data_IF_337618683871
#
_entry.id   IF_337618683871
#
_cell.length_a   1.000
_cell.length_b   1.000
_cell.length_c   1.000
_cell.angle_alpha   90.00
_cell.angle_beta   90.00
_cell.angle_gamma   90.00
#
_symmetry.space_group_name_H-M   'P 1'
#
loop_
_entity.id
_entity.type
_entity.pdbx_description
1 polymer ?
#
# COMPACT_ATOMS: atom_id res chain seq x y z
N UNK A 1 3.03 6.85 -21.09
CA UNK A 1 2.22 5.87 -20.14
C UNK A 1 1.17 6.92 -19.59
N UNK A 2 -0.10 6.18 -19.50
CA UNK A 2 -0.82 7.76 -19.24
C UNK A 2 -0.87 6.97 -17.02
N UNK A 3 -0.46 7.56 -16.63
CA UNK A 3 -0.68 7.28 -15.13
C UNK A 3 -2.09 8.63 -14.62
N UNK A 4 -2.00 7.84 -13.52
CA UNK A 4 -2.93 8.66 -12.80
C UNK A 4 -2.24 10.02 -12.97
N UNK A 5 -3.30 11.26 -12.64
CA UNK A 5 -3.24 12.55 -12.98
C UNK A 5 -4.08 13.59 -12.30
N UNK A 6 -3.87 14.03 -11.23
CA UNK A 6 -4.65 15.07 -10.71
C UNK A 6 -5.74 15.78 -11.50
N UNK A 7 -4.52 16.57 -12.17
CA UNK A 7 -4.75 17.60 -13.33
C UNK A 7 -5.89 17.72 -14.28
N UNK A 8 -5.97 16.48 -14.47
CA UNK A 8 -7.18 16.00 -15.51
C UNK A 8 -8.26 16.39 -15.12
N UNK A 9 -9.89 16.72 -16.09
CA UNK A 9 -11.51 16.37 -15.51
C UNK A 9 -11.73 15.17 -14.49
N UNK A 10 -11.25 14.17 -15.40
CA UNK A 10 -11.42 12.93 -14.93
C UNK A 10 -9.88 12.00 -14.90
N UNK A 11 -9.26 12.09 -13.39
CA UNK A 11 -8.10 11.64 -13.03
C UNK A 11 -7.74 10.40 -13.09
N UNK A 12 -8.88 9.13 -12.62
CA UNK A 12 -8.48 8.01 -12.49
C UNK A 12 -7.93 7.13 -14.25
N UNK A 13 -7.12 6.34 -13.64
CA UNK A 13 -6.45 6.05 -14.49
C UNK A 13 -6.64 4.38 -14.45
N UNK A 14 -7.72 4.06 -15.70
CA UNK A 14 -7.99 2.71 -15.58
C UNK A 14 -7.57 1.46 -17.29
N UNK A 15 -6.85 2.52 -17.69
CA UNK A 15 -5.98 1.44 -18.05
C UNK A 15 -4.67 1.19 -18.11
N UNK A 16 -3.73 1.95 -16.94
CA UNK A 16 -2.46 1.24 -16.06
C UNK A 16 -1.11 1.09 -17.17
N UNK A 17 -0.81 -0.25 -16.63
CA UNK A 17 0.43 -0.86 -17.77
C UNK A 17 -0.13 -1.75 -18.71
N UNK A 18 -1.57 -2.15 -18.72
CA UNK A 18 -2.23 -2.87 -19.97
C UNK A 18 -1.33 -4.15 -20.02
N UNK A 19 -1.69 -4.60 -21.47
CA UNK A 19 -1.25 -6.18 -21.45
C UNK A 19 0.25 -5.89 -21.35
N UNK A 20 0.93 -5.17 -21.17
CA UNK A 20 2.10 -5.34 -21.66
C UNK A 20 3.20 -4.26 -20.32
N UNK A 21 2.94 -4.93 -18.99
CA UNK A 21 3.81 -4.22 -18.61
C UNK A 21 5.21 -4.00 -18.26
N UNK A 22 5.88 -2.77 -17.77
CA UNK A 22 6.95 -3.17 -17.93
C UNK A 22 7.52 -4.33 -16.99
N UNK A 23 9.06 -5.04 -17.76
CA UNK A 23 10.11 -5.47 -16.89
C UNK A 23 10.87 -5.10 -15.11
N UNK A 24 10.35 -5.45 -14.35
CA UNK A 24 10.64 -4.67 -13.27
C UNK A 24 12.22 -5.05 -12.42
N UNK A 25 13.04 -5.88 -13.41
CA UNK A 25 14.05 -5.81 -13.41
C UNK A 25 14.83 -6.20 -11.58
N UNK A 26 13.66 -6.45 -10.91
CA UNK A 26 14.12 -6.69 -9.62
C UNK A 26 15.64 -7.57 -9.43
N UNK A 27 16.46 -7.20 -7.82
CA UNK A 27 18.00 -7.27 -8.49
C UNK A 27 17.78 -9.20 -7.79
N UNK A 28 18.86 -9.34 -8.71
CA UNK A 28 19.35 -11.02 -8.65
C UNK A 28 18.59 -12.10 -9.45
N UNK A 29 17.54 -11.11 -10.79
CA UNK A 29 16.63 -11.48 -11.48
C UNK A 29 15.21 -12.17 -10.59
N UNK A 30 15.12 -11.49 -9.60
CA UNK A 30 14.27 -12.43 -8.89
C UNK A 30 12.66 -12.33 -9.75
N UNK A 31 11.81 -13.09 -9.61
CA UNK A 31 10.64 -13.38 -10.46
C UNK A 31 9.39 -12.83 -9.79
N UNK A 32 9.92 -12.23 -8.42
CA UNK A 32 9.16 -11.50 -7.40
C UNK A 32 9.38 -10.95 -6.18
N UNK A 33 8.83 -9.83 -6.05
CA UNK A 33 9.49 -8.88 -4.67
C UNK A 33 8.51 -8.91 -4.08
N UNK A 34 8.66 -9.98 -2.48
CA UNK A 34 7.84 -10.18 -1.58
C UNK A 34 8.00 -9.08 -0.94
N UNK A 35 6.89 -8.08 0.10
CA UNK A 35 6.88 -7.56 0.78
C UNK A 35 6.28 -7.72 2.05
N UNK A 36 6.79 -7.87 3.35
CA UNK A 36 5.67 -8.17 4.64
C UNK A 36 5.49 -6.64 5.49
N UNK A 37 4.38 -6.34 5.12
CA UNK A 37 3.72 -4.76 6.41
C UNK A 37 3.23 -4.74 7.01
N UNK A 38 4.05 -4.74 8.34
CA UNK A 38 2.80 -4.98 9.44
C UNK A 38 2.70 -3.56 9.83
N UNK A 39 0.98 -3.53 10.32
CA UNK A 39 0.45 -2.62 10.71
C UNK A 39 0.41 -2.42 12.15
N UNK A 40 1.28 -1.16 12.91
CA UNK A 40 1.10 -1.20 13.94
C UNK A 40 0.18 0.34 14.87
N UNK A 41 -1.42 0.03 15.19
CA UNK A 41 -2.04 0.70 15.44
C UNK A 41 -2.52 0.76 16.74
N UNK A 42 -2.63 -0.04 17.02
CA UNK A 42 -2.63 -0.35 18.91
C UNK A 42 -2.57 0.55 19.65
N UNK A 43 -3.85 1.46 20.09
CA UNK A 43 -4.31 2.27 21.06
C UNK A 43 -4.04 3.60 20.28
N UNK A 44 -4.04 3.87 18.84
CA UNK A 44 -4.24 5.06 18.49
C UNK A 44 -5.78 5.48 17.46
N UNK A 45 -6.38 4.13 17.53
CA UNK A 45 -8.02 3.80 17.06
C UNK A 45 -8.75 4.94 17.42
N UNK A 46 -10.42 5.13 17.23
CA UNK A 46 -11.09 5.65 17.56
C UNK A 46 -11.36 5.30 19.12
N UNK A 47 -11.43 6.12 19.89
CA UNK A 47 -11.38 6.32 21.38
C UNK A 47 -11.98 7.49 22.17
N UNK A 48 -13.13 7.59 23.25
CA UNK A 48 -13.73 8.67 23.91
C UNK A 48 -12.32 9.63 24.31
N UNK A 49 -11.45 8.71 25.04
CA UNK A 49 -9.91 8.75 25.72
C UNK A 49 -9.32 9.84 24.99
N UNK A 50 -9.65 10.08 23.84
CA UNK A 50 -8.62 10.60 22.52
C UNK A 50 -9.83 12.00 21.94
N UNK A 51 -11.16 12.08 22.96
CA UNK A 51 -12.34 12.99 22.16
C UNK A 51 -13.12 12.73 20.87
N UNK A 52 -12.86 11.26 20.62
CA UNK A 52 -13.66 10.66 19.92
C UNK A 52 -15.02 10.87 20.31
N UNK A 53 -16.07 10.98 19.45
CA UNK A 53 -17.20 10.65 19.48
C UNK A 53 -18.16 9.62 20.15
N UNK A 54 -17.26 8.08 19.74
CA UNK A 54 -17.50 6.91 20.18
C UNK A 54 -15.96 6.49 19.96
N UNK A 55 -16.52 4.80 20.65
CA UNK A 55 -15.52 3.39 20.40
C UNK A 55 -15.50 3.07 19.07
N UNK A 56 -13.78 2.76 18.87
CA UNK A 56 -14.02 1.80 17.68
C UNK A 56 -14.65 0.79 17.41
N UNK A 57 -15.26 0.50 15.99
CA UNK A 57 -16.00 -0.73 15.61
C UNK A 57 -15.29 -1.74 14.47
N UNK A 58 -14.06 -0.96 13.95
CA UNK A 58 -13.34 -1.42 12.39
C UNK A 58 -11.99 -2.36 13.04
N UNK A 59 -12.17 -3.41 12.22
CA UNK A 59 -10.74 -4.79 12.05
C UNK A 59 -10.66 -5.17 13.42
N UNK A 60 -11.70 -5.89 13.96
CA UNK A 60 -11.62 -6.69 15.04
C UNK A 60 -12.05 -8.08 15.33
N UNK A 61 -12.26 -9.26 16.14
CA UNK A 61 -12.34 -10.42 15.75
C UNK A 61 -14.45 -10.00 16.76
N UNK A 62 -14.82 -8.98 16.98
CA UNK A 62 -15.94 -8.41 17.50
C UNK A 62 -17.42 -8.41 16.32
N UNK A 63 -17.88 -8.96 15.80
CA UNK A 63 -18.89 -9.14 14.41
C UNK A 63 -19.73 -7.98 15.15
N UNK A 64 -19.30 -6.93 13.80
CA UNK A 64 -20.63 -5.63 14.13
C UNK A 64 -20.72 -5.20 15.31
N UNK A 65 -19.52 -4.38 15.61
CA UNK A 65 -19.69 -4.05 17.15
C UNK A 65 -20.29 -2.65 16.90
N UNK A 66 -21.24 -2.10 17.82
CA UNK A 66 -22.07 -0.56 17.79
C UNK A 66 -21.43 -0.25 18.17
N UNK A 67 -21.11 1.28 18.05
CA UNK A 67 -19.89 2.99 18.36
C UNK A 67 -21.34 2.69 19.55
N UNK A 68 -20.17 3.08 20.64
CA UNK A 68 -20.41 3.54 22.13
C UNK A 68 -19.61 5.07 22.10
N UNK A 69 -20.33 5.73 23.00
CA UNK A 69 -20.44 7.42 23.12
C UNK A 69 -19.80 7.18 24.68
N UNK A 70 -18.74 5.71 24.76
CA UNK A 70 -18.67 5.64 26.05
C UNK A 70 -17.05 4.72 26.08
N UNK A 71 -15.94 4.23 26.93
CA UNK A 71 -14.87 3.30 26.59
C UNK A 71 -15.81 2.17 25.99
N UNK A 72 -15.45 1.21 25.49
CA UNK A 72 -15.39 -0.38 25.45
C UNK A 72 -14.80 -0.99 25.26
N UNK A 73 -14.03 -1.41 26.96
CA UNK A 73 -13.17 -2.45 27.15
C UNK A 73 -13.17 -3.47 26.47
N UNK A 74 -13.52 -4.45 25.89
CA UNK A 74 -13.47 -5.09 25.49
C UNK A 74 -12.96 -4.99 23.87
N UNK A 75 -13.13 -4.13 23.29
CA UNK A 75 -12.66 -3.81 22.13
C UNK A 75 -10.86 -3.11 21.69
N UNK A 76 -11.14 -2.44 23.36
CA UNK A 76 -9.41 -1.76 23.92
C UNK A 76 -8.92 -2.72 23.91
N UNK A 77 -9.80 -4.25 24.61
CA UNK A 77 -8.35 -5.54 24.88
C UNK A 77 -8.12 -6.04 24.08
N UNK A 78 -9.14 -5.62 22.62
CA UNK A 78 -8.11 -6.59 21.62
C UNK A 78 -7.38 -6.45 20.80
N UNK A 79 -7.11 -4.48 20.85
CA UNK A 79 -6.52 -3.86 20.36
C UNK A 79 -4.89 -3.61 21.68
N UNK A 80 -5.20 -4.50 22.89
CA UNK A 80 -4.35 -4.45 23.93
C UNK A 80 -3.07 -5.92 23.31
N UNK A 81 -4.12 -6.25 22.71
CA UNK A 81 -3.58 -7.86 22.83
C UNK A 81 -2.49 -7.96 21.56
N UNK A 82 -2.54 -7.16 20.72
CA UNK A 82 -1.66 -6.60 19.38
C UNK A 82 -0.74 -6.24 19.74
N UNK A 83 -0.60 -4.94 20.75
CA UNK A 83 0.68 -4.22 21.54
C UNK A 83 1.39 -5.14 22.43
N UNK A 84 0.75 -6.06 23.28
CA UNK A 84 1.05 -6.77 24.48
C UNK A 84 2.04 -8.29 24.10
N UNK A 85 0.98 -8.62 22.61
CA UNK A 85 1.61 -10.23 23.24
C UNK A 85 1.91 -10.23 21.04
N UNK A 86 1.13 -9.76 20.39
CA UNK A 86 0.69 -10.19 18.95
C UNK A 86 1.87 -10.21 18.19
N UNK A 87 2.43 -8.17 18.44
CA UNK A 87 3.83 -7.65 18.18
C UNK A 87 4.97 -8.55 18.05
N UNK A 88 4.99 -8.98 19.51
CA UNK A 88 6.18 -9.65 19.97
C UNK A 88 6.29 -10.83 18.91
N UNK A 89 5.32 -11.69 19.12
CA UNK A 89 5.04 -13.17 18.15
C UNK A 89 5.70 -12.94 16.97
N UNK A 90 5.15 -11.90 16.26
CA UNK A 90 5.65 -11.75 15.06
C UNK A 90 7.11 -11.32 14.55
N UNK A 91 7.03 -10.35 15.32
CA UNK A 91 8.47 -10.34 15.59
C UNK A 91 9.77 -11.11 15.14
N UNK A 92 9.83 -11.92 16.44
CA UNK A 92 10.40 -13.23 16.70
C UNK A 92 10.25 -14.39 15.77
N UNK A 93 9.47 -14.20 14.97
CA UNK A 93 9.51 -14.89 13.48
C UNK A 93 10.52 -14.41 12.52
N UNK A 94 10.21 -13.00 12.14
CA UNK A 94 11.23 -12.53 11.22
C UNK A 94 12.78 -12.24 11.65
N UNK A 95 12.56 -12.21 13.08
CA UNK A 95 14.09 -12.17 13.73
C UNK A 95 14.59 -13.60 13.46
N UNK A 96 14.14 -14.13 13.92
CA UNK A 96 14.38 -15.58 14.00
C UNK A 96 14.85 -16.10 12.46
N UNK A 97 14.38 -15.67 11.35
CA UNK A 97 14.49 -16.47 9.71
C UNK A 97 15.36 -14.74 8.89
N UNK A 98 15.58 -13.69 9.88
CA UNK A 98 16.38 -12.53 9.25
C UNK A 98 16.02 -12.09 8.16
N UNK A 99 14.06 -11.87 8.29
CA UNK A 99 13.99 -11.21 7.07
C UNK A 99 13.26 -9.55 7.37
N UNK A 100 13.61 -9.12 6.28
CA UNK A 100 13.29 -7.83 6.46
C UNK A 100 11.77 -7.11 6.71
N UNK A 101 10.99 -6.37 7.50
CA UNK A 101 10.08 -6.16 7.47
C UNK A 101 9.79 -4.38 7.24
N UNK A 102 8.37 -3.84 6.70
CA UNK A 102 8.09 -2.64 6.29
C UNK A 102 7.22 -2.54 7.54
N UNK A 103 7.41 -1.57 8.71
CA UNK A 103 6.23 -0.73 9.58
C UNK A 103 5.10 -0.34 8.99
N UNK A 104 4.10 -0.15 8.80
CA UNK A 104 2.80 0.95 8.63
C UNK A 104 2.41 1.19 10.02
N UNK A 105 3.55 2.67 10.58
CA UNK A 105 3.40 3.16 11.85
C UNK A 105 2.75 3.64 12.32
N UNK A 106 1.64 3.99 13.15
CA UNK A 106 0.39 5.00 13.40
C UNK A 106 1.69 5.64 14.32
N UNK A 107 1.49 6.74 14.38
CA UNK A 107 2.81 7.35 15.04
C UNK A 107 2.34 7.74 16.56
N UNK A 108 0.91 7.98 16.75
CA UNK A 108 0.46 7.74 18.62
C UNK A 108 0.51 6.54 18.74
N UNK A 109 0.45 5.10 18.35
CA UNK A 109 0.77 3.99 18.76
C UNK A 109 1.84 3.73 19.25
N UNK A 110 2.78 4.01 18.23
CA UNK A 110 4.41 3.55 18.09
C UNK A 110 4.62 5.06 19.49
N UNK A 111 3.93 6.14 20.40
CA UNK A 111 4.74 7.01 21.16
C UNK A 111 4.22 6.68 22.16
N UNK A 112 3.09 5.72 22.35
CA UNK A 112 2.93 4.81 23.63
C UNK A 112 3.79 3.75 23.86
N UNK A 113 4.67 3.30 23.12
CA UNK A 113 5.33 1.48 22.78
C UNK A 113 6.68 1.98 22.17
N UNK A 114 7.52 3.02 22.94
CA UNK A 114 8.75 3.47 22.47
C UNK A 114 9.66 2.85 22.29
N UNK A 115 9.78 1.31 23.29
CA UNK A 115 10.52 0.21 23.00
C UNK A 115 10.06 -0.80 22.26
N UNK A 116 9.25 -1.22 21.59
CA UNK A 116 8.86 -1.42 20.18
C UNK A 116 9.19 -1.20 19.32
N UNK A 117 9.20 0.82 18.97
CA UNK A 117 10.12 1.25 17.98
C UNK A 117 11.44 1.53 18.43
N UNK A 118 12.14 0.90 19.32
CA UNK A 118 13.62 0.81 19.26
C UNK A 118 13.67 -0.62 18.61
N UNK A 119 13.32 -1.36 18.90
CA UNK A 119 13.27 -3.14 18.21
C UNK A 119 12.91 -3.13 16.96
N UNK A 120 12.23 -2.40 16.38
CA UNK A 120 11.93 -2.10 15.00
C UNK A 120 13.28 -1.82 14.36
N UNK A 121 13.42 -0.55 14.71
CA UNK A 121 14.98 -0.12 14.18
C UNK A 121 16.33 -0.93 14.96
N UNK A 122 16.56 -1.45 15.59
CA UNK A 122 17.43 -2.82 16.10
C UNK A 122 17.27 -4.18 15.38
N UNK A 123 16.14 -4.24 14.52
CA UNK A 123 16.41 -5.43 13.63
C UNK A 123 16.43 -4.90 12.02
N UNK A 124 16.39 -3.48 11.78
CA UNK A 124 16.68 -3.17 10.65
C UNK A 124 15.34 -3.10 9.56
N UNK A 125 14.07 -2.93 10.15
CA UNK A 125 12.82 -2.90 9.76
C UNK A 125 13.01 -1.38 9.07
N UNK A 126 11.87 -1.49 7.93
CA UNK A 126 11.30 0.26 7.75
C UNK A 126 10.22 0.62 8.67
N UNK A 127 10.23 1.77 9.15
CA UNK A 127 9.24 2.58 9.64
C UNK A 127 8.17 3.22 8.83
N UNK A 128 7.70 3.37 7.76
CA UNK A 128 6.68 4.24 7.19
C UNK A 128 5.71 4.90 7.71
N UNK A 129 5.15 6.36 7.77
CA UNK A 129 4.30 6.87 8.53
C UNK A 129 2.92 6.68 7.85
N UNK A 130 2.25 6.07 8.89
CA UNK A 130 0.77 5.51 8.81
C UNK A 130 -0.47 7.13 9.32
N UNK A 131 0.15 7.60 9.40
CA UNK A 131 -0.59 8.64 10.36
C UNK A 131 -0.62 9.04 11.38
N UNK A 132 -1.17 10.18 12.11
CA UNK A 132 -1.01 10.31 13.29
C UNK A 132 -2.02 9.80 14.11
N UNK A 133 -3.36 9.80 14.16
CA UNK A 133 -4.39 8.73 14.16
C UNK A 133 -5.24 7.10 13.43
N UNK A 134 -5.34 6.05 13.85
CA UNK A 134 -6.20 5.86 13.24
C UNK A 134 -7.47 5.58 12.74
N UNK A 135 -7.86 6.87 12.67
CA UNK A 135 -9.00 7.31 12.07
C UNK A 135 -10.11 7.79 10.57
N UNK A 136 -10.65 7.42 10.07
CA UNK A 136 -11.15 7.88 8.74
C UNK A 136 -10.43 8.96 8.28
N UNK A 137 -10.25 9.52 7.49
CA UNK A 137 -10.02 11.13 7.41
C UNK A 137 -11.01 11.59 5.93
N UNK A 138 -11.58 10.17 5.25
CA UNK A 138 -12.82 10.71 4.29
C UNK A 138 -13.69 11.79 4.28
N UNK A 139 -13.78 12.09 5.42
CA UNK A 139 -14.63 13.59 5.70
C UNK A 139 -14.69 14.22 7.13
N UNK A 140 -12.56 14.65 7.09
CA UNK A 140 -12.04 15.24 7.65
C UNK A 140 -11.78 16.40 7.03
N UNK A 141 -12.22 17.66 7.96
CA UNK A 141 -11.64 19.25 6.98
C UNK A 141 -10.06 18.35 6.90
N UNK A 142 -9.85 19.70 5.65
CA UNK A 142 -8.02 19.52 4.98
C UNK A 142 -7.39 20.01 6.09
N UNK A 143 -7.55 20.93 7.00
CA UNK A 143 -6.45 21.73 7.84
C UNK A 143 -6.07 20.18 8.87
N UNK A 144 -7.60 20.01 9.19
CA UNK A 144 -6.88 19.11 10.76
C UNK A 144 -6.48 17.91 9.67
N UNK A 145 -6.24 17.33 8.95
CA UNK A 145 -5.91 16.18 7.92
C UNK A 145 -4.46 17.06 8.11
N UNK A 146 -4.10 17.82 7.58
CA UNK A 146 -2.49 18.49 7.45
C UNK A 146 -1.81 18.63 8.71
N UNK A 147 -2.79 19.01 9.54
CA UNK A 147 -2.17 18.99 10.68
C UNK A 147 -1.82 17.65 11.66
N UNK A 148 -2.95 16.71 11.49
CA UNK A 148 -2.71 15.11 12.02
C UNK A 148 -1.50 14.21 11.01
N UNK A 149 -1.21 15.28 9.46
CA UNK A 149 -0.04 14.52 8.86
C UNK A 149 1.81 15.30 9.45
N UNK A 150 1.35 16.25 9.76
CA UNK A 150 2.69 17.03 10.90
C UNK A 150 2.80 16.63 12.16
N UNK A 151 2.27 16.19 12.83
CA UNK A 151 1.93 15.89 13.85
C UNK A 151 2.48 14.40 13.93
N UNK A 152 2.41 13.68 12.90
CA UNK A 152 2.86 12.35 12.66
C UNK A 152 4.26 12.15 12.52
N UNK A 153 4.28 12.76 11.54
CA UNK A 153 5.92 12.94 10.99
C UNK A 153 6.84 13.51 11.73
N UNK A 154 6.29 14.57 12.69
CA UNK A 154 7.18 15.12 14.06
C UNK A 154 7.65 13.85 14.85
N UNK A 155 6.39 13.36 15.74
CA UNK A 155 6.38 12.02 16.91
C UNK A 155 7.60 11.25 16.63
N UNK A 156 7.02 10.88 14.69
CA UNK A 156 7.96 9.28 14.08
C UNK A 156 9.64 10.31 14.13
N UNK A 157 9.83 10.94 13.56
CA UNK A 157 11.47 11.62 13.41
C UNK A 157 11.52 11.57 14.48
N UNK A 158 10.85 12.08 15.87
CA UNK A 158 11.52 12.31 17.53
C UNK A 158 11.70 10.68 17.98
N UNK A 159 10.99 9.79 17.97
CA UNK A 159 11.07 8.53 18.18
C UNK A 159 12.41 7.50 17.60
N UNK A 160 12.48 8.10 16.21
CA UNK A 160 13.11 7.56 15.47
C UNK A 160 14.88 8.01 15.07
N UNK A 161 14.78 9.34 15.31
CA UNK A 161 15.91 10.12 14.93
C UNK A 161 16.24 9.86 13.60
N UNK A 162 15.12 9.50 12.63
CA UNK A 162 15.02 9.69 11.58
C UNK A 162 13.63 10.24 11.03
N UNK A 163 13.61 10.76 9.52
CA UNK A 163 12.46 11.26 9.16
C UNK A 163 12.16 9.87 8.54
N UNK A 164 10.51 9.91 8.69
CA UNK A 164 9.80 8.59 7.78
C UNK A 164 9.86 8.79 6.24
N UNK A 165 10.45 7.92 5.21
CA UNK A 165 10.40 8.14 4.27
C UNK A 165 9.20 7.16 3.18
N UNK A 166 8.53 6.70 3.81
CA UNK A 166 6.99 6.00 3.18
C UNK A 166 6.44 7.00 3.91
N UNK A 167 4.76 7.06 2.91
CA UNK A 167 3.87 6.97 3.45
C UNK A 167 2.72 6.10 3.15
N UNK A 168 1.44 6.19 4.48
CA UNK A 168 0.77 5.15 4.09
C UNK A 168 -0.70 6.15 4.94
N UNK A 169 -2.00 6.36 4.72
CA UNK A 169 -2.79 6.48 5.49
C UNK A 169 -4.11 5.51 5.53
N UNK A 170 -3.99 4.60 4.81
CA UNK A 170 -4.91 3.48 4.29
C UNK A 170 -6.41 3.51 4.92
N UNK A 171 -6.95 5.01 5.24
CA UNK A 171 -8.46 5.45 5.39
C UNK A 171 -8.62 6.61 4.83
N UNK A 172 -7.59 7.02 3.92
CA UNK A 172 -7.37 8.35 3.18
C UNK A 172 -8.63 9.15 3.03
N UNK A 173 -8.46 10.15 2.44
CA UNK A 173 -9.50 11.56 2.38
C UNK A 173 -8.97 11.79 0.43
N UNK A 174 -10.35 12.49 0.06
CA UNK A 174 -9.73 13.49 -1.64
C UNK A 174 -8.73 13.78 -1.52
N UNK A 175 -8.14 14.51 -0.46
CA UNK A 175 -7.09 15.33 -0.59
C UNK A 175 -5.89 14.48 -0.31
N UNK A 176 -5.78 13.72 0.32
CA UNK A 176 -4.20 12.97 1.02
C UNK A 176 -3.05 12.78 -0.03
N UNK A 177 -3.40 12.51 -1.19
CA UNK A 177 -2.50 12.67 -2.38
C UNK A 177 -1.63 14.00 -2.28
N UNK A 178 -2.74 14.96 -2.53
CA UNK A 178 -2.25 16.07 -2.45
C UNK A 178 -1.54 17.06 -1.20
N UNK A 179 -1.69 16.49 0.15
CA UNK A 179 -1.17 17.07 1.10
C UNK A 179 0.68 16.03 1.26
N UNK A 180 0.21 14.81 1.01
CA UNK A 180 1.20 14.36 0.73
C UNK A 180 1.99 15.05 0.03
N UNK A 181 1.83 15.30 -1.29
CA UNK A 181 2.36 15.85 -2.00
C UNK A 181 3.06 17.17 -1.96
N UNK A 182 2.30 17.87 -1.27
CA UNK A 182 2.63 19.51 -0.95
C UNK A 182 3.55 19.09 0.47
N UNK A 183 3.44 18.09 1.55
CA UNK A 183 4.23 18.41 2.52
C UNK A 183 5.81 17.73 1.91
N UNK A 184 6.05 16.98 1.13
CA UNK A 184 6.71 16.39 0.02
C UNK A 184 8.19 15.71 0.85
N UNK A 185 8.90 15.55 0.63
CA UNK A 185 10.53 13.77 1.43
C UNK A 185 10.26 12.77 1.47
N UNK A 186 8.89 12.08 0.68
CA UNK A 186 8.78 11.02 0.41
C UNK A 186 9.39 10.38 -0.42
N UNK A 187 9.43 8.93 -0.24
CA UNK A 187 10.26 8.38 -1.29
C UNK A 187 8.97 7.26 -2.05
N UNK A 188 8.17 7.12 -1.26
CA UNK A 188 6.81 7.10 -1.93
C UNK A 188 5.80 6.79 -1.03
N UNK A 189 4.79 6.70 -1.79
CA UNK A 189 3.18 6.41 -1.33
C UNK A 189 3.06 5.49 -1.25
N UNK A 190 1.39 5.22 -0.46
CA UNK A 190 1.12 3.43 -0.78
C UNK A 190 -0.49 3.52 -0.34
N UNK A 191 -1.08 4.69 -0.34
CA UNK A 191 -2.38 4.85 -0.56
C UNK A 191 -3.51 4.48 -2.14
N UNK A 192 -2.99 3.65 -2.72
CA UNK A 192 -3.44 3.10 -3.92
C UNK A 192 -3.29 1.36 -3.82
N UNK A 193 -4.28 0.78 -4.27
CA UNK A 193 -4.64 -0.77 -4.29
C UNK A 193 -4.54 -1.57 -5.79
N UNK A 194 -4.50 -0.51 -6.81
CA UNK A 194 -5.06 -0.70 -8.31
C UNK A 194 -3.98 -1.38 -9.16
N UNK A 195 -2.56 -1.89 -8.62
CA UNK A 195 -1.65 -2.39 -9.61
C UNK A 195 -0.89 -3.18 -8.61
N UNK A 196 -0.31 -3.85 -9.42
CA UNK A 196 1.12 -5.08 -8.79
C UNK A 196 2.18 -4.96 -8.91
N UNK A 197 2.66 -3.65 -9.81
CA UNK A 197 4.11 -2.76 -9.84
C UNK A 197 3.53 -0.97 -9.37
N UNK A 198 5.19 -0.98 -9.16
CA UNK A 198 5.00 0.48 -8.62
C UNK A 198 4.85 1.55 -9.84
N UNK A 199 3.66 2.51 -9.89
CA UNK A 199 4.28 3.61 -11.15
C UNK A 199 3.93 5.19 -10.58
N UNK A 200 4.28 6.12 -11.66
CA UNK A 200 4.14 7.74 -10.97
C UNK A 200 2.82 7.95 -10.95
N UNK A 201 2.69 8.85 -10.30
CA UNK A 201 1.09 9.62 -10.41
C UNK A 201 1.72 11.15 -10.55
N UNK A 202 1.09 11.29 -11.12
CA UNK A 202 1.01 13.57 -11.29
C UNK A 202 -0.01 14.00 -10.05
N UNK A 203 0.55 14.71 -9.00
CA UNK A 203 -0.56 15.44 -7.99
C UNK A 203 -0.17 16.66 -8.12
N UNK A 204 -1.02 17.33 -7.77
CA UNK A 204 -1.36 18.93 -8.40
C UNK A 204 -0.93 19.38 -6.75
N UNK A 205 -0.61 20.07 -6.46
CA UNK A 205 -0.24 20.56 -5.31
C UNK A 205 -1.02 21.50 -4.84
N UNK A 206 -1.04 22.23 -3.63
CA UNK A 206 -1.90 23.44 -3.48
C UNK A 206 -1.37 24.53 -3.98
N UNK A 207 0.03 24.88 -4.37
CA UNK A 207 0.72 26.10 -5.29
C UNK A 207 0.22 26.11 -6.46
N UNK A 208 -0.33 24.71 -6.80
CA UNK A 208 -0.67 25.22 -8.51
C UNK A 208 0.04 24.26 -9.08
N UNK A 209 1.29 24.34 -8.77
CA UNK A 209 2.59 22.87 -9.25
C UNK A 209 2.07 21.29 -9.61
N UNK A 210 2.52 20.99 -10.25
CA UNK A 210 2.35 19.73 -10.46
C UNK A 210 3.71 18.64 -9.93
N UNK A 211 3.80 17.72 -8.80
CA UNK A 211 4.79 17.17 -8.70
C UNK A 211 4.65 15.30 -9.13
N UNK A 212 5.69 15.00 -9.34
CA UNK A 212 5.90 13.37 -9.60
C UNK A 212 5.53 12.41 -8.25
N UNK A 213 5.32 11.55 -8.00
CA UNK A 213 4.81 11.23 -6.76
C UNK A 213 5.08 9.54 -7.23
N UNK A 214 5.98 8.53 -6.21
CA UNK A 214 5.90 7.74 -6.72
C UNK A 214 5.13 6.57 -5.84
N UNK A 215 3.82 6.05 -6.62
CA UNK A 215 2.91 5.11 -5.74
C UNK A 215 3.28 3.51 -5.64
N UNK A 216 3.92 2.81 -4.31
CA UNK A 216 4.33 1.60 -4.64
C UNK A 216 2.99 1.01 -3.89
N UNK A 217 2.33 0.50 -4.29
CA UNK A 217 0.53 -0.09 -4.14
C UNK A 217 0.82 -0.88 -3.00
N UNK A 218 -0.14 -1.09 -2.31
CA UNK A 218 -0.62 -1.66 -0.89
C UNK A 218 -1.97 -2.97 -1.55
N UNK A 219 -2.10 -3.98 -0.70
CA UNK A 219 -3.23 -4.89 -0.64
C UNK A 219 -4.50 -4.79 0.47
N UNK A 220 -5.71 -5.26 0.29
CA UNK A 220 -6.17 -5.53 1.18
C UNK A 220 -6.51 -6.67 0.67
N UNK A 221 -6.53 -7.72 -0.35
CA UNK A 221 -6.86 -9.08 -0.40
C UNK A 221 -6.14 -10.09 0.38
N UNK A 222 -4.43 -10.26 0.31
CA UNK A 222 -3.58 -10.75 0.83
C UNK A 222 -3.24 -9.97 2.15
N UNK A 223 -4.25 -10.40 2.92
CA UNK A 223 -4.42 -8.72 4.21
C UNK A 223 -5.37 -9.48 4.97
N UNK A 224 -4.18 -10.08 6.59
CA UNK A 224 -5.12 -10.60 7.42
C UNK A 224 -6.47 -9.82 7.90
N UNK A 225 -6.65 -8.65 7.33
CA UNK A 225 -7.63 -7.95 7.96
C UNK A 225 -9.11 -8.72 8.00
N UNK A 226 -8.58 -9.66 6.58
CA UNK A 226 -9.82 -10.74 6.17
C UNK A 226 -10.28 -11.55 7.24
N UNK A 227 -10.04 -11.51 8.17
CA UNK A 227 -10.28 -12.52 9.25
C UNK A 227 -11.02 -11.55 10.00
N UNK A 228 -11.35 -10.14 10.24
CA UNK A 228 -12.61 -9.73 11.01
C UNK A 228 -13.29 -9.20 9.83
N UNK A 229 -13.55 -9.48 8.69
CA UNK A 229 -14.25 -9.10 7.55
C UNK A 229 -15.09 -10.27 7.34
N UNK A 230 -16.41 -9.71 6.76
CA UNK A 230 -17.18 -10.85 6.49
C UNK A 230 -17.03 -11.29 5.12
N UNK A 231 -17.66 -12.68 4.86
CA UNK A 231 -16.57 -13.06 3.62
C UNK A 231 -15.46 -13.49 3.78
N UNK A 232 -14.52 -13.25 4.65
CA UNK A 232 -12.85 -13.39 4.67
C UNK A 232 -12.94 -14.61 5.35
N UNK A 233 -11.19 -14.60 5.99
CA UNK A 233 -10.95 -15.83 6.29
C UNK A 233 -11.53 -16.56 7.79
N UNK A 234 -11.77 -17.67 7.13
CA UNK A 234 -12.12 -18.36 8.77
C UNK A 234 -11.35 -19.12 9.44
N UNK A 235 -10.28 -19.66 8.58
CA UNK A 235 -8.73 -20.29 9.60
C UNK A 235 -7.92 -20.13 8.91
N UNK A 236 -6.93 -20.31 9.55
CA UNK A 236 -5.37 -19.78 9.47
C UNK A 236 -5.07 -20.39 7.84
N UNK A 237 -5.71 -21.83 7.57
CA UNK A 237 -5.37 -22.66 6.33
C UNK A 237 -5.76 -22.14 5.07
N UNK A 238 -7.37 -21.03 5.43
CA UNK A 238 -7.46 -20.41 4.29
C UNK A 238 -6.53 -19.21 3.83
N UNK A 239 -6.22 -18.69 4.89
CA UNK A 239 -4.83 -17.96 4.88
C UNK A 239 -3.82 -18.08 4.05
N UNK A 240 -3.18 -19.05 4.76
CA UNK A 240 -2.34 -19.40 4.23
C UNK A 240 -2.46 -19.93 2.25
N UNK A 241 -3.48 -20.52 2.14
CA UNK A 241 -3.60 -20.90 0.99
C UNK A 241 -3.98 -19.82 0.13
N UNK A 242 -4.47 -18.60 0.05
CA UNK A 242 -4.80 -17.59 -0.65
C UNK A 242 -3.51 -17.02 -0.69
N UNK A 243 -2.64 -16.73 0.20
CA UNK A 243 -1.04 -16.26 0.10
C UNK A 243 -0.23 -16.95 -0.96
N UNK A 244 -0.07 -18.42 -0.91
CA UNK A 244 0.48 -19.53 -1.30
C UNK A 244 0.07 -19.31 -3.09
N UNK A 245 -1.38 -19.44 -3.05
CA UNK A 245 -2.09 -19.22 -4.94
C UNK A 245 -1.51 -17.95 -5.35
N UNK A 246 -1.89 -16.69 -4.41
CA UNK A 246 -1.54 -15.28 -4.96
C UNK A 246 -0.01 -15.64 -5.25
N UNK A 247 0.91 -15.55 -4.53
CA UNK A 247 2.55 -16.30 -4.91
C UNK A 247 2.72 -17.17 -6.39
N UNK A 248 2.06 -17.68 -5.81
CA UNK A 248 2.50 -18.92 -7.41
C UNK A 248 1.82 -18.50 -8.38
N UNK A 249 0.89 -17.57 -8.43
CA UNK A 249 0.37 -16.77 -9.81
C UNK A 249 1.51 -16.01 -10.48
N UNK A 250 1.71 -15.07 -9.85
CA UNK A 250 2.77 -13.67 -9.80
C UNK A 250 4.44 -14.57 -9.63
N UNK A 251 4.47 -15.70 -9.27
CA UNK A 251 5.98 -15.95 -9.50
C UNK A 251 5.95 -16.96 -10.91
N UNK A 252 5.17 -17.47 -11.48
CA UNK A 252 4.95 -17.88 -12.41
C UNK A 252 5.09 -17.02 -13.69
N UNK A 253 4.11 -15.72 -13.45
CA UNK A 253 4.23 -14.75 -14.44
C UNK A 253 5.75 -14.28 -14.71
N UNK A 254 6.35 -14.09 -13.76
CA UNK A 254 7.62 -13.74 -13.34
C UNK A 254 8.92 -14.58 -14.08
N UNK A 255 8.81 -15.90 -14.37
CA UNK A 255 9.45 -16.49 -15.20
C UNK A 255 10.15 -16.45 -16.41
N UNK A 256 11.11 -16.10 -16.63
CA UNK A 256 11.81 -16.00 -17.59
C UNK A 256 11.03 -16.91 -19.26
N UNK A 257 11.09 -17.93 -18.74
CA UNK A 257 10.52 -19.00 -19.62
C UNK A 257 9.35 -18.78 -20.19
N UNK A 258 8.63 -18.38 -19.45
CA UNK A 258 6.99 -17.68 -19.58
C UNK A 258 6.74 -16.12 -19.99
N UNK A 259 5.70 -15.46 -19.05
CA UNK A 259 5.71 -14.29 -19.64
C UNK A 259 6.54 -13.35 -19.51
N UNK A 260 7.46 -13.74 -18.41
CA UNK A 260 8.67 -12.99 -18.18
C UNK A 260 7.74 -11.81 -17.30
N UNK A 261 7.32 -11.56 -16.71
CA UNK A 261 6.52 -10.21 -15.95
C UNK A 261 6.71 -10.26 -14.57
N UNK A 262 7.98 -9.92 -14.08
CA UNK A 262 8.04 -9.82 -12.49
C UNK A 262 7.17 -8.93 -11.74
N UNK A 263 6.62 -9.68 -10.91
CA UNK A 263 5.29 -8.37 -9.97
C UNK A 263 6.01 -8.72 -8.57
N UNK A 264 5.47 -7.53 -7.88
CA UNK A 264 5.59 -7.72 -6.54
C UNK A 264 4.06 -7.99 -5.54
N UNK A 265 4.54 -8.09 -4.82
CA UNK A 265 3.43 -9.19 -3.81
C UNK A 265 3.54 -8.33 -2.33
N UNK A 266 2.19 -7.81 -1.90
CA UNK A 266 2.51 -7.25 -0.26
C UNK A 266 1.57 -8.20 0.27
N UNK A 267 1.58 -8.35 1.69
CA UNK A 267 1.54 -9.07 2.65
C UNK A 267 0.71 -8.22 4.30
N UNK A 268 -0.46 -8.18 4.18
CA UNK A 268 -0.64 -7.24 5.41
C UNK A 268 -1.12 -7.89 6.38
N UNK A 269 -0.73 -7.26 7.60
CA UNK A 269 -0.42 -8.24 8.89
C UNK A 269 -1.02 -6.83 9.73
N UNK A 270 -1.67 -7.70 10.89
CA UNK A 270 -1.94 -6.78 11.97
C UNK A 270 -2.19 -7.27 13.04
N UNK A 271 -0.99 -6.08 14.68
CA UNK A 271 -0.24 -7.29 15.50
C UNK A 271 -1.74 -8.26 16.27
N UNK A 272 -3.14 -7.44 16.16
CA UNK A 272 -4.05 -7.96 16.79
C UNK A 272 -4.65 -9.15 16.10
N UNK A 273 -4.93 -9.35 15.02
CA UNK A 273 -4.83 -10.46 14.10
C UNK A 273 -3.94 -11.88 13.83
N UNK A 274 -3.42 -11.04 12.82
CA UNK A 274 -2.15 -12.34 12.76
C UNK A 274 -1.74 -13.28 13.70
N UNK A 275 -1.60 -11.91 14.68
CA UNK A 275 -0.11 -12.40 16.09
C UNK A 275 -0.76 -13.28 16.81
N UNK A 276 -2.45 -13.41 16.98
CA UNK A 276 -3.14 -14.81 17.61
C UNK A 276 -2.74 -16.26 17.05
N UNK A 277 -2.26 -17.07 18.48
CA UNK A 277 -1.40 -18.07 17.91
C UNK A 277 -2.31 -18.96 17.05
N UNK A 278 -3.18 -19.34 16.56
CA UNK A 278 -3.61 -19.99 15.54
C UNK A 278 -3.57 -19.54 13.82
N UNK A 279 -3.50 -18.22 13.99
CA UNK A 279 -3.25 -17.98 12.71
C UNK A 279 -1.88 -17.11 12.22
N UNK A 280 -1.08 -17.38 13.45
CA UNK A 280 0.45 -17.46 13.00
C UNK A 280 0.81 -18.35 12.48
N UNK A 281 0.16 -19.83 12.73
CA UNK A 281 0.59 -20.51 12.27
C UNK A 281 0.41 -20.82 10.71
N UNK A 282 0.01 -19.95 9.93
CA UNK A 282 -0.34 -19.47 8.50
C UNK A 282 0.86 -18.26 8.03
N UNK A 283 1.35 -17.95 8.73
CA UNK A 283 2.61 -16.96 8.51
C UNK A 283 3.71 -17.50 8.57
N UNK A 284 3.57 -19.21 9.56
CA UNK A 284 4.87 -19.59 9.45
C UNK A 284 4.88 -20.65 8.32
N UNK A 285 3.66 -21.17 8.00
CA UNK A 285 3.73 -21.80 6.57
C UNK A 285 3.90 -20.98 5.61
N UNK A 286 3.91 -19.81 5.47
CA UNK A 286 3.88 -19.23 3.99
C UNK A 286 5.18 -19.07 3.72
N UNK A 287 6.08 -18.23 5.44
CA UNK A 287 7.12 -17.79 5.19
C UNK A 287 7.41 -19.28 5.03
N UNK A 288 7.95 -20.23 5.50
CA UNK A 288 8.80 -21.38 4.80
C UNK A 288 8.56 -21.52 3.02
N UNK A 289 7.31 -21.73 3.07
CA UNK A 289 7.13 -21.84 1.28
C UNK A 289 7.66 -20.77 0.22
N UNK A 290 8.03 -19.92 0.95
CA UNK A 290 8.42 -18.72 -0.07
C UNK A 290 9.80 -18.74 0.13
N UNK A 291 10.70 -19.29 1.48
CA UNK A 291 11.36 -19.43 1.65
C UNK A 291 12.65 -20.81 0.94
N UNK A 292 11.40 -21.81 0.26
CA UNK A 292 11.91 -22.92 -0.48
C UNK A 292 11.84 -22.57 -1.65
N UNK A 293 11.46 -21.44 -2.29
CA UNK A 293 11.68 -20.65 -3.49
C UNK A 293 12.92 -20.56 -3.53
N UNK A 294 13.71 -19.92 -5.08
CA UNK A 294 14.67 -19.50 -5.81
C UNK A 294 14.08 -17.88 -6.06
N UNK A 295 14.78 -17.36 -6.49
CA UNK A 295 14.62 -15.76 -7.30
C UNK A 295 13.43 -15.50 -6.80
N UNK A 296 13.18 -15.50 -5.56
CA UNK A 296 12.66 -14.49 -4.49
C UNK A 296 13.31 -13.32 -3.68
N UNK A 297 12.70 -12.21 -4.10
CA UNK A 297 13.63 -10.80 -3.30
C UNK A 297 12.36 -10.21 -2.13
N UNK A 298 12.78 -10.94 -0.83
CA UNK A 298 11.89 -10.36 0.12
C UNK A 298 12.67 -9.02 0.91
N UNK A 299 11.66 -8.14 0.75
CA UNK A 299 12.08 -6.76 0.88
C UNK A 299 11.64 -5.74 1.50
N UNK A 300 11.93 -4.88 1.88
CA UNK A 300 11.14 -3.07 2.64
C UNK A 300 10.57 -2.75 1.36
N UNK A 301 9.31 -1.61 1.86
CA UNK A 301 8.37 -1.11 0.71
C UNK A 301 9.90 -0.05 -0.08
N UNK A 302 10.39 0.20 0.99
CA UNK A 302 11.28 1.46 0.98
C UNK A 302 12.41 0.69 -0.68
N UNK A 303 13.15 -0.49 0.01
CA UNK A 303 13.85 -1.09 -1.32
C UNK A 303 13.31 -1.10 -2.63
N UNK A 304 11.85 -1.27 -2.81
CA UNK A 304 11.38 -1.15 -3.74
C UNK A 304 11.70 -0.04 -4.64
N UNK A 305 10.88 1.03 -4.19
CA UNK A 305 11.11 2.41 -4.49
C UNK A 305 12.19 2.86 -4.94
N UNK A 306 12.96 2.32 -4.22
CA UNK A 306 14.89 2.86 -4.40
C UNK A 306 14.93 2.35 -6.00
N UNK A 307 14.36 0.82 -6.32
CA UNK A 307 14.88 0.48 -7.30
C UNK A 307 14.36 0.96 -8.04
N UNK A 308 12.87 0.97 -8.08
CA UNK A 308 12.01 1.55 -9.10
C UNK A 308 12.06 2.97 -9.20
N UNK A 309 12.63 3.70 -9.03
CA UNK A 309 13.09 4.82 -9.45
C UNK A 309 14.77 5.06 -10.06
N UNK A 310 15.05 4.26 -9.64
CA UNK A 310 16.64 4.02 -10.52
C UNK A 310 16.31 3.19 -11.63
N UNK A 311 15.16 2.19 -11.69
CA UNK A 311 15.44 1.17 -13.39
C UNK A 311 13.93 1.79 -13.98
N UNK A 312 12.59 2.81 -13.65
CA UNK A 312 12.07 3.07 -14.03
C UNK A 312 11.78 5.12 -13.56
N UNK A 313 12.59 5.91 -13.97
CA UNK A 313 12.59 7.07 -13.46
C UNK A 313 11.17 7.53 -14.25
N UNK A 314 11.25 8.59 -13.28
CA UNK A 314 9.59 9.35 -13.58
C UNK A 314 10.23 10.27 -15.39
N UNK A 315 9.60 10.41 -16.25
CA UNK A 315 9.42 11.02 -17.36
C UNK A 315 8.51 11.67 -17.25
N UNK A 316 8.78 13.11 -17.62
CA UNK A 316 7.61 13.82 -17.98
C UNK A 316 6.81 14.09 -19.39
N UNK A 317 5.58 14.17 -19.29
CA UNK A 317 5.16 14.08 -20.37
C UNK A 317 5.58 15.16 -21.31
N UNK A 318 6.07 14.75 -22.74
CA UNK A 318 6.58 15.72 -23.46
C UNK A 318 5.24 17.01 -23.73
N UNK A 319 5.62 17.98 -23.65
CA UNK A 319 4.56 18.87 -24.56
C UNK A 319 4.22 18.96 -25.98
N UNK A 320 2.55 19.18 -25.41
CA UNK A 320 1.72 18.82 -26.67
C UNK A 320 2.03 20.03 -27.30
N UNK A 321 2.99 19.59 -28.92
CA UNK A 321 3.44 20.79 -29.58
C UNK A 321 4.98 20.88 -29.58
N UNK A 322 5.11 19.54 -30.50
CA UNK A 322 5.95 19.47 -31.68
C UNK A 322 5.47 18.58 -32.27
N UNK A 323 4.43 18.36 -32.77
CA UNK A 323 3.40 17.74 -34.03
C UNK A 323 4.10 18.67 -35.34
N UNK A 324 4.77 18.04 -35.91
CA UNK A 324 5.09 18.60 -37.58
C UNK A 324 3.84 18.24 -38.09
N UNK A 325 3.26 19.42 -38.73
CA UNK A 325 2.02 18.73 -39.61
C UNK A 325 2.45 17.93 -40.94
N UNK A 326 1.97 17.06 -40.53
CA UNK A 326 2.37 16.39 -41.90
C UNK A 326 1.57 16.83 -43.27
N UNK A 327 2.31 17.42 -44.26
CA UNK A 327 1.73 17.38 -45.03
C UNK A 327 0.41 17.01 -45.66
N UNK A 328 -1.08 16.97 -45.36
CA UNK A 328 -2.41 16.38 -46.22
C UNK A 328 -1.99 15.88 -47.52
N UNK A 329 -2.48 14.35 -47.83
CA UNK A 329 -2.13 14.06 -49.38
C UNK A 329 -2.82 15.06 -50.44
N UNK A 330 -1.61 15.30 -51.22
CA UNK A 330 -2.12 15.63 -52.45
C UNK A 330 -3.67 15.64 -53.08
N UNK A 331 -4.11 16.17 -53.40
CA UNK A 331 -5.61 16.49 -54.22
C UNK A 331 -5.90 15.70 -55.15
N UNK A 332 -5.04 14.91 -55.88
CA UNK A 332 -4.63 14.12 -56.68
C UNK A 332 -5.34 12.83 -57.19
N UNK A 333 -5.64 12.02 -56.11
CA UNK A 333 -5.96 10.72 -56.36
C UNK A 333 -7.73 10.47 -56.27
N UNK A 334 -8.17 9.50 -57.59
CA UNK A 334 -9.24 9.57 -57.59
C UNK A 334 -9.96 8.32 -56.47
N UNK A 335 -10.75 8.46 -55.47
CA UNK A 335 -11.62 7.23 -54.54
C UNK A 335 -12.38 6.84 -55.31
N UNK A 336 -12.65 5.50 -55.46
CA UNK A 336 -13.78 5.10 -56.12
C UNK A 336 -15.14 5.41 -53.99
N UNK A 337 -16.38 5.13 -54.31
CA UNK A 337 -16.98 5.29 -53.35
C UNK A 337 -17.38 3.78 -52.51
N UNK A 338 -17.55 4.19 -51.45
CA UNK A 338 -17.55 2.99 -50.44
C UNK A 338 -18.86 1.80 -50.58
N UNK A 339 -19.04 1.40 -50.18
CA UNK A 339 -20.40 0.25 -50.25
C UNK A 339 -21.13 0.71 -49.42
N UNK A 340 -22.52 1.11 -49.59
CA UNK A 340 -24.00 1.22 -48.75
C UNK A 340 -23.97 -0.07 -47.59
N UNK A 341 -24.19 -0.26 -45.98
CA UNK A 341 -24.39 -1.47 -45.25
C UNK A 341 -25.62 -0.72 -44.78
N UNK A 342 -27.16 -0.81 -45.81
CA UNK A 342 -27.80 -1.01 -45.12
C UNK A 342 -29.22 -1.54 -44.04
N UNK A 343 -29.49 -0.81 -43.86
CA UNK A 343 -30.05 -0.83 -42.45
C UNK A 343 -31.51 -1.49 -42.91
N UNK A 344 -31.75 -2.38 -41.58
CA UNK A 344 -32.67 -3.82 -41.47
C UNK A 344 -33.13 -3.38 -40.46
N UNK A 345 -34.92 -3.50 -40.30
CA UNK A 345 -35.34 -3.44 -39.06
C UNK A 345 -35.61 -4.65 -38.81
N UNK A 346 -35.88 -4.43 -37.25
CA UNK A 346 -36.59 -5.27 -36.12
C UNK A 346 -35.91 -5.46 -35.04
#
# INVERSE_FOLDING_TARGET
MKHYDSTLPYPRDLVGYGASPPHAAWPAQARIALQFVLNYEEGAENSVLHGDAASEQFLSEMASPAPFAARHLSMESLYEYGSRAGVWRILREFERRQLPLTVFGVSMALQRHPELCAAFKELGHEIACHGWRWISYQNLDEASEREHMRIGMQILTELTGERPLGWYTGRDSPQTHRLVADFGGFEYDSDYYGDDLPFWMRVQKSDGSVAPQLIVPYTLDTNDMRFASSQGFAQGDDFFSYLKDSFDVLYAEGDPAGLNTPKMLSIGMHCRLLGRPGRMKSLQKFLDYVQSHSQVWICRRIDIARHWKQAHPYLPPTPAGSGICRPGPDPGSSATPPLDCGSGPQ
#
